data_IF_465362190822
#
_entry.id   IF_465362190822
#
_cell.length_a   1.000
_cell.length_b   1.000
_cell.length_c   1.000
_cell.angle_alpha   90.00
_cell.angle_beta   90.00
_cell.angle_gamma   90.00
#
_symmetry.space_group_name_H-M   'P 1'
#
loop_
_entity.id
_entity.type
_entity.pdbx_description
1 polymer ?
#
# COMPACT_ATOMS: atom_id res chain seq x y z
N UNK A 1 13.33 0.86 -17.11
CA UNK A 1 12.45 1.05 -16.69
C UNK A 1 12.29 0.62 -16.61
N UNK A 2 13.00 0.96 -16.35
CA UNK A 2 12.16 0.33 -15.98
C UNK A 2 11.73 -0.35 -16.32
N UNK A 3 12.12 -0.12 -16.34
CA UNK A 3 11.68 -0.45 -16.58
C UNK A 3 11.36 -1.11 -16.83
N UNK A 4 11.47 -0.89 -17.02
CA UNK A 4 10.10 -1.42 -17.50
C UNK A 4 10.15 -1.49 -17.70
N UNK A 5 10.83 -1.84 -18.41
CA UNK A 5 10.14 -1.70 -19.16
C UNK A 5 9.83 -1.61 -18.82
N UNK A 6 10.80 -1.88 -20.06
CA UNK A 6 9.91 -1.35 -20.03
C UNK A 6 9.20 -1.10 -19.99
N UNK A 7 9.64 -1.44 -20.35
CA UNK A 7 8.74 -1.29 -20.72
C UNK A 7 8.51 -1.47 -21.13
N UNK A 8 9.08 -1.60 -21.52
CA UNK A 8 8.16 -1.33 -21.65
C UNK A 8 7.92 -1.71 -21.94
N UNK A 9 8.35 -2.11 -22.13
CA UNK A 9 7.41 -1.81 -22.25
C UNK A 9 7.07 -1.67 -22.46
N UNK A 10 7.03 -1.78 -23.06
CA UNK A 10 6.24 -2.20 -22.57
C UNK A 10 5.55 -2.42 -22.60
N UNK A 11 5.49 -2.25 -23.11
CA UNK A 11 4.48 -2.68 -22.78
C UNK A 11 3.78 -2.94 -22.84
N UNK A 12 3.85 -2.66 -22.97
CA UNK A 12 2.67 -2.97 -22.85
C UNK A 12 2.52 -3.98 -22.63
N UNK A 13 1.44 -4.51 -22.87
CA UNK A 13 1.45 -5.71 -21.75
C UNK A 13 0.59 -6.00 -22.41
N UNK A 14 0.37 -6.91 -22.80
CA UNK A 14 -0.39 -7.66 -22.97
C UNK A 14 -1.04 -8.53 -21.80
N UNK A 15 -1.75 -8.83 -21.36
CA UNK A 15 -2.25 -9.36 -20.36
C UNK A 15 -3.38 -10.45 -20.26
N UNK A 16 -2.93 -11.33 -19.95
CA UNK A 16 -3.84 -12.60 -20.45
C UNK A 16 -4.41 -13.42 -19.20
N UNK A 17 -3.73 -14.88 -19.26
CA UNK A 17 -4.34 -15.51 -18.26
C UNK A 17 -3.62 -15.42 -16.98
N UNK A 18 -2.28 -14.71 -17.20
CA UNK A 18 -1.66 -14.54 -15.86
C UNK A 18 -2.07 -13.63 -15.32
N UNK A 19 -2.26 -12.65 -15.39
CA UNK A 19 -2.90 -11.45 -14.90
C UNK A 19 -4.37 -11.55 -14.40
N UNK A 20 -4.98 -12.85 -14.79
CA UNK A 20 -6.33 -13.65 -13.78
C UNK A 20 -6.14 -14.17 -12.53
N UNK A 21 -4.92 -14.84 -12.84
CA UNK A 21 -4.82 -15.80 -12.04
C UNK A 21 -4.26 -15.78 -10.82
N UNK A 22 -2.70 -14.08 -11.05
CA UNK A 22 -2.07 -13.81 -9.84
C UNK A 22 -2.39 -12.37 -10.05
N UNK A 23 -3.22 -11.57 -10.91
CA UNK A 23 -3.44 -9.88 -10.71
C UNK A 23 -2.77 -9.51 -12.32
N UNK A 24 -2.34 -8.34 -12.25
CA UNK A 24 -1.66 -7.53 -13.30
C UNK A 24 -0.14 -8.18 -13.32
N UNK A 25 0.34 -8.94 -14.62
CA UNK A 25 1.45 -9.00 -14.62
C UNK A 25 2.47 -8.60 -13.75
N UNK A 26 2.41 -6.75 -14.48
CA UNK A 26 3.36 -5.94 -14.01
C UNK A 26 3.81 -5.81 -12.64
N UNK A 27 2.78 -6.16 -11.64
CA UNK A 27 2.56 -6.20 -9.89
C UNK A 27 3.52 -7.46 -9.62
N UNK A 28 3.62 -8.44 -10.38
CA UNK A 28 3.65 -10.09 -10.45
C UNK A 28 5.73 -9.67 -10.25
N UNK A 29 6.33 -8.52 -11.26
CA UNK A 29 7.50 -8.51 -11.94
C UNK A 29 8.20 -7.41 -11.11
N UNK A 30 7.07 -6.84 -10.43
CA UNK A 30 7.59 -5.80 -9.53
C UNK A 30 7.38 -5.68 -8.02
N UNK A 31 7.47 -7.01 -7.44
CA UNK A 31 7.13 -7.44 -5.87
C UNK A 31 8.76 -7.91 -5.68
N UNK A 32 9.44 -7.97 -4.40
CA UNK A 32 10.50 -7.96 -3.92
C UNK A 32 10.18 -9.67 -2.76
N UNK A 33 10.88 -10.46 -3.15
CA UNK A 33 10.66 -11.75 -2.82
C UNK A 33 11.05 -11.87 -1.07
N UNK A 34 11.69 -10.90 -0.58
CA UNK A 34 11.96 -10.96 0.88
C UNK A 34 11.00 -9.42 1.56
N UNK A 35 10.12 -9.18 0.70
CA UNK A 35 9.68 -8.29 1.45
C UNK A 35 8.27 -8.47 2.15
N UNK A 36 7.77 -8.21 3.46
CA UNK A 36 7.07 -8.86 4.00
C UNK A 36 5.38 -8.13 3.67
N UNK A 37 5.66 -7.31 3.05
CA UNK A 37 4.07 -6.73 2.48
C UNK A 37 3.68 -7.33 1.33
N UNK A 38 4.96 -7.79 0.55
CA UNK A 38 4.70 -8.23 -1.16
C UNK A 38 4.10 -9.75 -0.51
N UNK A 39 4.86 -10.29 0.53
CA UNK A 39 4.45 -11.78 1.01
C UNK A 39 3.03 -11.21 1.51
N UNK A 40 2.26 -10.48 1.87
CA UNK A 40 1.13 -10.61 2.35
C UNK A 40 -0.01 -10.23 0.88
N UNK A 41 0.57 -9.33 -0.33
CA UNK A 41 -0.02 -9.14 -1.25
C UNK A 41 -0.10 -10.57 -1.89
N UNK A 42 0.71 -11.25 -2.29
CA UNK A 42 1.12 -12.57 -2.90
C UNK A 42 -0.16 -13.39 -1.61
N UNK A 43 -0.13 -13.67 -0.92
CA UNK A 43 -0.98 -14.42 0.29
C UNK A 43 -0.32 -15.02 0.69
N UNK A 44 1.10 -15.04 0.75
CA UNK A 44 2.42 -15.99 1.51
C UNK A 44 1.95 -15.84 2.74
N UNK A 45 1.45 -14.69 3.32
CA UNK A 45 1.58 -14.22 5.19
C UNK A 45 0.09 -13.72 4.90
N UNK A 46 -0.97 -14.64 5.95
CA UNK A 46 -1.88 -13.43 6.12
C UNK A 46 -2.17 -12.14 6.58
N UNK A 47 -3.04 -11.55 6.37
CA UNK A 47 -3.26 -10.18 6.59
C UNK A 47 -4.70 -10.02 6.97
N UNK A 48 -4.77 -9.18 7.91
CA UNK A 48 -6.26 -9.17 8.06
C UNK A 48 -6.61 -7.65 7.04
N UNK A 49 -7.18 -7.71 5.92
CA UNK A 49 -7.92 -7.22 4.81
C UNK A 49 -9.02 -6.34 5.42
N UNK A 50 -8.65 -5.05 4.79
CA UNK A 50 -9.82 -4.12 5.32
C UNK A 50 -10.36 -3.82 3.47
N UNK A 51 -9.29 -3.74 2.77
CA UNK A 51 -9.85 -3.35 1.16
C UNK A 51 -9.03 -4.27 0.37
N UNK A 52 -8.67 -4.80 -1.03
CA UNK A 52 -8.33 -4.64 -1.56
C UNK A 52 -8.81 -4.70 -3.51
N UNK A 53 -7.69 -4.11 -4.48
CA UNK A 53 -7.86 -4.22 -5.92
C UNK A 53 -7.07 -4.41 -6.41
N UNK A 54 -7.19 -4.34 -7.71
CA UNK A 54 -5.61 -4.90 -8.38
C UNK A 54 -4.40 -3.96 -7.97
N UNK A 55 -4.49 -2.47 -8.00
CA UNK A 55 -3.49 -1.71 -7.43
C UNK A 55 -2.90 -1.89 -5.94
N UNK A 56 -3.85 -1.41 -4.92
CA UNK A 56 -3.59 -1.12 -3.74
C UNK A 56 -4.24 -2.44 -2.54
N UNK A 57 -3.59 -2.41 -1.83
CA UNK A 57 -4.09 -3.27 -0.45
C UNK A 57 -4.31 -2.73 0.63
N UNK A 58 -5.10 -2.10 1.53
CA UNK A 58 -5.33 -2.10 2.70
C UNK A 58 -5.47 -2.96 3.77
N UNK A 59 -4.84 -3.33 5.11
CA UNK A 59 -5.04 -4.09 6.08
C UNK A 59 -4.43 -3.68 7.37
N UNK A 60 -5.26 -4.53 8.59
CA UNK A 60 -4.97 -3.92 10.28
C UNK A 60 -3.42 -3.67 9.88
N UNK A 61 -2.97 -2.92 11.11
CA UNK A 61 -1.69 -3.18 11.90
C UNK A 61 -2.04 -4.09 12.76
N UNK A 62 -1.21 -5.24 12.89
CA UNK A 62 -1.22 -6.13 13.70
C UNK A 62 -0.79 -5.77 15.19
N UNK A 63 -0.06 -4.06 15.27
CA UNK A 63 0.35 -3.23 16.35
C UNK A 63 -0.23 -2.16 16.58
N UNK A 64 -1.49 -2.20 16.64
CA UNK A 64 -2.15 -0.68 16.57
C UNK A 64 -1.98 0.01 17.73
N UNK A 65 -1.70 1.38 17.55
CA UNK A 65 -1.41 2.36 18.16
C UNK A 65 -3.00 3.04 19.07
N UNK A 66 -4.03 2.84 18.41
CA UNK A 66 -5.16 3.67 18.29
C UNK A 66 -6.51 2.63 18.02
N UNK A 67 -7.57 2.71 18.22
CA UNK A 67 -8.70 1.91 17.88
C UNK A 67 -9.16 1.52 16.52
N UNK A 68 -8.33 2.43 15.75
CA UNK A 68 -8.63 2.54 14.17
C UNK A 68 -7.11 2.57 13.81
N UNK A 69 -6.61 1.70 13.39
CA UNK A 69 -5.35 1.56 12.67
C UNK A 69 -4.80 0.97 11.89
N UNK A 70 -5.00 1.24 10.37
CA UNK A 70 -4.55 0.30 9.15
C UNK A 70 -3.60 0.97 8.48
N UNK A 71 -3.25 0.14 7.80
CA UNK A 71 -2.16 0.23 6.34
C UNK A 71 -2.46 0.49 5.09
N UNK A 72 -2.54 1.02 4.27
CA UNK A 72 -2.84 1.40 2.48
C UNK A 72 -1.08 1.26 2.19
N UNK A 73 -1.00 -0.36 0.63
CA UNK A 73 0.10 0.20 0.65
C UNK A 73 -0.67 -0.09 -1.30
N UNK A 74 0.67 0.44 -2.08
CA UNK A 74 0.40 0.20 -3.67
C UNK A 74 0.79 -1.53 -3.58
N UNK A 75 0.28 -2.10 -4.63
CA UNK A 75 0.67 -3.87 -4.58
C UNK A 75 1.74 -4.07 -5.43
N UNK A 76 2.31 -2.71 -5.86
CA UNK A 76 3.74 -2.55 -6.24
C UNK A 76 5.10 -2.64 -5.73
N UNK A 77 5.82 -2.64 -5.40
CA UNK A 77 7.05 -2.66 -4.59
C UNK A 77 7.61 -1.75 -4.85
N UNK A 78 7.71 -0.77 -4.06
CA UNK A 78 8.27 0.85 -3.73
C UNK A 78 8.69 0.99 -2.67
N UNK A 79 10.36 0.77 -2.36
CA UNK A 79 10.30 0.92 -0.90
C UNK A 79 10.37 2.17 -0.37
N UNK A 80 10.17 3.43 -0.91
CA UNK A 80 10.33 4.68 0.08
C UNK A 80 9.43 5.57 -0.79
N UNK A 81 9.00 6.51 0.07
CA UNK A 81 8.95 8.15 -1.35
C UNK A 81 9.47 8.13 -1.51
N UNK A 82 10.53 8.15 -1.30
CA UNK A 82 12.07 8.81 -2.42
C UNK A 82 11.79 7.83 -3.50
N UNK A 83 11.40 6.81 -3.58
CA UNK A 83 11.76 5.99 -5.02
C UNK A 83 10.24 5.92 -5.81
N UNK A 84 9.78 6.88 -5.00
CA UNK A 84 8.32 6.85 -6.40
C UNK A 84 8.37 7.80 -7.49
N UNK A 85 7.88 7.23 -8.21
CA UNK A 85 7.52 7.71 -9.51
C UNK A 85 6.29 8.46 -10.05
N UNK A 86 6.45 9.17 -11.37
CA UNK A 86 5.08 9.60 -11.81
C UNK A 86 4.09 8.37 -11.70
N UNK A 87 4.93 7.73 -12.53
CA UNK A 87 4.12 6.39 -13.09
C UNK A 87 2.84 5.80 -11.68
N UNK A 88 3.88 6.00 -10.57
CA UNK A 88 3.36 5.42 -9.02
C UNK A 88 1.70 6.34 -8.24
N UNK A 89 1.87 7.61 -9.29
CA UNK A 89 1.13 8.48 -9.17
C UNK A 89 -0.79 8.04 -8.89
N UNK A 90 -1.19 6.81 -9.63
CA UNK A 90 -2.39 6.07 -9.66
C UNK A 90 -2.58 5.91 -8.24
N UNK A 91 -1.85 5.03 -8.24
CA UNK A 91 -1.80 4.00 -7.27
C UNK A 91 -2.08 4.76 -6.02
N UNK A 92 -0.89 6.00 -5.78
CA UNK A 92 -0.84 6.45 -4.97
C UNK A 92 -2.08 8.11 -4.42
N UNK A 93 -2.69 8.07 -5.41
CA UNK A 93 -4.22 9.07 -5.33
C UNK A 93 -4.97 8.43 -5.19
N UNK A 94 -5.16 7.10 -5.43
CA UNK A 94 -6.45 6.11 -5.07
C UNK A 94 -6.15 5.55 -3.71
N UNK A 95 -4.98 5.61 -2.96
CA UNK A 95 -4.47 5.15 -1.43
C UNK A 95 -4.75 6.59 -1.25
N UNK A 96 -4.96 7.61 -1.50
CA UNK A 96 -5.15 8.93 -0.70
C UNK A 96 -6.86 9.49 -1.05
N UNK A 97 -7.51 8.68 -1.66
CA UNK A 97 -8.78 8.63 -1.82
C UNK A 97 -9.76 7.83 -0.83
N UNK A 98 -8.77 6.67 -1.27
CA UNK A 98 -9.15 5.04 -0.06
C UNK A 98 -9.21 5.54 1.24
N UNK A 99 -8.53 6.35 2.08
CA UNK A 99 -8.69 6.49 3.29
C UNK A 99 -9.57 6.95 3.98
N UNK A 100 -9.91 7.94 3.30
CA UNK A 100 -11.13 8.57 4.09
C UNK A 100 -12.30 7.89 4.37
N UNK A 101 -12.84 7.00 3.45
CA UNK A 101 -13.69 6.50 3.20
C UNK A 101 -13.93 4.96 4.28
N UNK A 102 -12.41 4.48 4.17
CA UNK A 102 -11.97 3.19 4.87
C UNK A 102 -11.78 3.50 6.34
N UNK A 103 -11.43 4.22 6.67
CA UNK A 103 -11.41 5.07 8.25
C UNK A 103 -12.82 5.09 8.78
N UNK A 104 -13.72 6.24 7.86
CA UNK A 104 -15.25 6.40 8.27
C UNK A 104 -15.73 4.55 8.61
N UNK A 105 -15.23 4.01 7.74
CA UNK A 105 -16.31 2.24 8.01
C UNK A 105 -15.51 1.59 8.92
N UNK A 106 -14.70 1.54 9.54
CA UNK A 106 -13.78 1.32 10.54
C UNK A 106 -14.23 2.14 11.65
N UNK A 107 -14.69 2.89 11.79
CA UNK A 107 -15.19 3.82 12.70
C UNK A 107 -14.54 4.84 13.04
N UNK A 108 -13.39 5.56 13.16
CA UNK A 108 -13.09 6.82 12.57
C UNK A 108 -13.52 8.04 12.05
N UNK A 109 -15.43 8.71 12.32
CA UNK A 109 -16.03 9.19 12.02
C UNK A 109 -15.99 10.76 12.02
N UNK A 110 -14.83 10.81 13.26
CA UNK A 110 -14.46 12.41 12.99
C UNK A 110 -12.68 12.68 13.26
N UNK A 111 -12.26 12.03 12.21
CA UNK A 111 -11.47 12.38 11.75
C UNK A 111 -10.35 11.50 11.99
N UNK A 112 -8.79 11.69 11.45
CA UNK A 112 -7.84 10.73 11.60
C UNK A 112 -6.95 11.20 11.06
N UNK A 113 -5.48 11.17 11.24
CA UNK A 113 -4.34 10.98 10.87
C UNK A 113 -3.56 10.48 9.90
N UNK A 114 -3.28 10.38 8.38
CA UNK A 114 -2.33 9.71 7.68
C UNK A 114 -0.63 9.78 8.14
N UNK A 115 0.09 8.60 8.10
CA UNK A 115 1.47 9.19 8.24
C UNK A 115 2.32 8.28 7.48
N UNK A 116 3.27 8.28 6.60
CA UNK A 116 4.10 7.76 6.10
C UNK A 116 5.58 7.86 6.14
N UNK A 117 6.28 7.09 6.81
CA UNK A 117 7.43 7.42 7.73
C UNK A 117 8.12 6.97 6.64
N UNK A 118 9.20 7.86 6.46
CA UNK A 118 10.43 7.62 5.29
C UNK A 118 11.72 7.43 5.32
N UNK A 119 12.35 6.08 5.09
CA UNK A 119 13.98 6.11 5.63
C UNK A 119 14.15 6.51 6.84
N UNK A 120 15.65 6.41 7.27
CA UNK A 120 16.19 6.41 8.41
C UNK A 120 16.01 6.96 9.87
N UNK A 121 15.56 8.37 9.42
CA UNK A 121 15.37 8.98 9.85
C UNK A 121 13.61 9.50 10.56
N UNK A 122 12.58 8.66 9.37
CA UNK A 122 11.58 8.82 9.51
C UNK A 122 11.51 7.20 10.56
N UNK A 123 11.78 6.18 10.87
CA UNK A 123 11.65 5.48 11.38
C UNK A 123 11.21 4.48 10.48
N UNK A 124 11.40 4.23 9.21
CA UNK A 124 10.48 3.46 8.27
C UNK A 124 11.19 2.02 9.02
N UNK A 125 10.02 0.76 9.31
CA UNK A 125 10.62 -0.27 9.35
C UNK A 125 10.51 -1.40 8.22
N UNK A 126 9.43 -0.87 7.73
CA UNK A 126 9.13 -2.02 6.48
C UNK A 126 9.67 -1.22 5.03
N UNK A 127 10.59 -1.75 4.45
CA UNK A 127 10.89 -1.11 2.93
C UNK A 127 10.02 -1.30 1.85
N UNK A 128 8.89 -1.10 2.09
CA UNK A 128 7.55 -0.72 1.18
C UNK A 128 7.11 0.03 1.68
N UNK A 129 6.52 1.19 0.57
CA UNK A 129 6.31 2.49 1.16
C UNK A 129 4.25 2.02 1.41
N UNK A 130 4.13 3.05 2.60
CA UNK A 130 2.53 2.74 3.50
C UNK A 130 2.56 3.62 3.65
N UNK A 131 1.04 3.83 3.99
CA UNK A 131 0.23 5.05 4.03
C UNK A 131 -0.27 4.41 5.50
N UNK A 132 0.31 4.64 6.99
CA UNK A 132 -0.84 4.73 8.34
C UNK A 132 -1.74 5.39 8.53
N UNK A 133 -3.04 4.91 8.72
CA UNK A 133 -4.42 5.70 9.00
C UNK A 133 -4.80 5.24 10.58
N UNK A 134 -4.88 6.43 11.31
CA UNK A 134 -4.92 5.83 12.65
C UNK A 134 -6.04 7.21 13.24
N UNK A 135 -6.71 6.05 13.83
CA UNK A 135 -8.20 7.45 14.52
C UNK A 135 -8.55 6.44 15.47
N UNK A 136 -10.13 6.99 16.15
CA UNK A 136 -10.81 6.67 16.67
C UNK A 136 -11.97 7.71 17.29
N UNK A 137 -12.57 7.44 18.49
CA UNK A 137 -13.07 8.38 19.02
C UNK A 137 -13.43 9.46 19.30
N UNK A 138 -11.59 9.54 20.45
CA UNK A 138 -10.66 11.03 20.31
C UNK A 138 -10.03 10.92 20.10
N UNK A 139 -9.51 12.60 20.22
CA UNK A 139 -8.49 13.09 19.36
C UNK A 139 -7.19 12.47 19.85
N UNK A 140 -6.17 12.57 19.00
CA UNK A 140 -4.64 12.00 18.74
C UNK A 140 -3.90 13.28 19.56
N UNK A 141 -3.10 12.58 20.21
CA UNK A 141 -2.00 13.35 20.58
C UNK A 141 -1.17 14.09 19.14
N UNK A 142 -0.83 15.61 19.79
CA UNK A 142 -0.36 16.39 18.99
C UNK A 142 1.24 16.09 18.55
N UNK A 143 0.90 16.24 17.06
CA UNK A 143 2.62 16.08 16.55
C UNK A 143 3.33 16.85 16.70
#
# INVERSE_FOLDING_TARGET
MAGLRGRGAGGGFRHGAVRDLYGDERQMAATDPNCIFCKIVRGEIPGRKVYEDEDVLAFHDIQPVAPVHFMLIPKKHVASMYDLTAADAPAMGKIMTLAGRLARELGAVDGFRTIVNTGRVGLQEVQHVHVHVVGGPDPLGPM
#
